data_IF_800557756058
#
_entry.id   IF_800557756058
#
_cell.length_a   1.000
_cell.length_b   1.000
_cell.length_c   1.000
_cell.angle_alpha   90.00
_cell.angle_beta   90.00
_cell.angle_gamma   90.00
#
_symmetry.space_group_name_H-M   'P 1'
#
loop_
_entity.id
_entity.type
_entity.pdbx_description
1 polymer ?
#
# COMPACT_ATOMS: atom_id res chain seq x y z
N UNK A 1 28.81 2.62 -52.62
CA UNK A 1 28.20 3.03 -51.71
C UNK A 1 27.72 1.82 -50.85
N UNK A 2 28.77 1.37 -49.27
CA UNK A 2 28.93 0.26 -48.71
C UNK A 2 27.25 0.78 -47.79
N UNK A 3 26.61 -0.51 -47.57
CA UNK A 3 25.90 0.11 -46.28
C UNK A 3 26.42 -0.61 -44.88
N UNK A 4 26.01 0.44 -44.28
CA UNK A 4 26.69 0.07 -42.66
C UNK A 4 26.52 -1.08 -42.02
N UNK A 5 27.01 -2.26 -41.56
CA UNK A 5 26.96 -3.28 -40.89
C UNK A 5 26.01 -3.02 -40.07
N UNK A 6 24.74 -4.22 -40.12
CA UNK A 6 23.59 -4.51 -38.92
C UNK A 6 23.94 -4.55 -37.68
N UNK A 7 23.94 -3.85 -36.66
CA UNK A 7 24.05 -4.54 -35.12
C UNK A 7 24.00 -5.61 -35.25
N UNK A 8 24.77 -6.31 -35.14
CA UNK A 8 25.07 -7.74 -34.36
C UNK A 8 25.84 -7.28 -33.09
N UNK A 9 25.08 -7.22 -32.34
CA UNK A 9 25.78 -7.22 -31.16
C UNK A 9 24.40 -7.49 -30.24
N UNK A 10 23.90 -9.17 -30.43
CA UNK A 10 22.68 -9.87 -29.06
C UNK A 10 24.19 -10.33 -28.36
N UNK A 11 24.16 -9.84 -27.11
CA UNK A 11 25.00 -10.79 -26.11
C UNK A 11 24.11 -12.01 -26.07
N UNK A 12 25.32 -12.73 -25.55
CA UNK A 12 25.56 -14.18 -25.25
C UNK A 12 23.93 -15.15 -24.97
N UNK A 13 23.74 -15.25 -25.83
CA UNK A 13 21.99 -16.08 -25.28
C UNK A 13 22.20 -17.00 -24.57
N UNK A 14 23.34 -17.45 -23.75
CA UNK A 14 23.50 -18.61 -23.15
C UNK A 14 23.13 -18.14 -21.45
N UNK A 15 23.46 -16.40 -21.25
CA UNK A 15 23.18 -16.14 -20.12
C UNK A 15 21.45 -15.48 -19.66
N UNK A 16 20.64 -15.49 -20.53
CA UNK A 16 19.40 -14.14 -21.17
C UNK A 16 18.25 -15.46 -20.12
N UNK A 17 17.68 -14.81 -19.27
CA UNK A 17 16.21 -15.52 -18.73
C UNK A 17 15.64 -14.86 -18.94
N UNK A 18 14.42 -15.19 -19.60
CA UNK A 18 13.20 -14.72 -20.59
C UNK A 18 11.29 -15.32 -19.96
N UNK A 19 12.25 -16.00 -19.14
CA UNK A 19 10.56 -17.28 -18.57
C UNK A 19 11.11 -17.49 -17.47
N UNK A 20 9.86 -18.73 -17.06
CA UNK A 20 9.85 -19.46 -15.70
C UNK A 20 10.66 -20.80 -16.04
N UNK A 21 10.42 -20.99 -17.08
CA UNK A 21 11.08 -22.29 -17.40
C UNK A 21 12.45 -22.30 -17.68
N UNK A 22 13.31 -20.93 -18.14
CA UNK A 22 14.58 -20.78 -18.22
C UNK A 22 15.58 -20.76 -17.06
N UNK A 23 14.59 -20.80 -15.68
CA UNK A 23 15.22 -21.21 -14.14
C UNK A 23 15.35 -22.09 -13.53
N UNK A 24 16.32 -22.20 -12.70
CA UNK A 24 17.08 -23.79 -12.13
C UNK A 24 16.31 -23.38 -10.90
N UNK A 25 15.68 -24.78 -10.19
CA UNK A 25 15.15 -24.70 -9.09
C UNK A 25 15.81 -24.13 -8.10
N UNK A 26 16.82 -23.73 -7.77
CA UNK A 26 17.63 -23.02 -6.81
C UNK A 26 17.08 -21.46 -7.25
N UNK A 27 16.87 -21.09 -8.29
CA UNK A 27 16.90 -19.54 -8.95
C UNK A 27 15.19 -19.53 -8.29
N UNK A 28 14.47 -21.03 -8.72
CA UNK A 28 13.39 -20.60 -8.18
C UNK A 28 12.98 -20.36 -6.90
N UNK A 29 13.58 -21.41 -5.77
CA UNK A 29 13.46 -20.85 -4.16
C UNK A 29 14.39 -20.27 -3.87
N UNK A 30 15.08 -19.32 -4.20
CA UNK A 30 16.19 -18.27 -3.70
C UNK A 30 14.85 -17.18 -3.62
N UNK A 31 14.34 -16.60 -3.65
CA UNK A 31 12.88 -15.62 -3.86
C UNK A 31 11.98 -16.05 -2.87
N UNK A 32 11.94 -17.30 -2.10
CA UNK A 32 10.97 -17.72 -0.69
C UNK A 32 11.06 -16.46 0.04
N UNK A 33 11.90 -16.25 0.48
CA UNK A 33 12.00 -15.38 1.50
C UNK A 33 11.37 -13.71 0.83
N UNK A 34 11.03 -13.65 -0.42
CA UNK A 34 10.22 -12.31 -1.00
C UNK A 34 9.07 -12.87 -0.84
N UNK A 35 8.39 -14.24 -1.00
CA UNK A 35 6.81 -14.32 -1.16
C UNK A 35 6.61 -14.02 0.44
N UNK A 36 7.34 -15.04 1.21
CA UNK A 36 6.88 -15.01 3.08
C UNK A 36 6.48 -13.28 3.39
N UNK A 37 7.68 -12.44 2.73
CA UNK A 37 7.57 -11.08 2.93
C UNK A 37 6.21 -10.20 2.30
N UNK A 38 5.91 -10.95 1.07
CA UNK A 38 4.71 -10.31 0.57
C UNK A 38 3.68 -10.84 1.41
N UNK A 39 3.02 -12.05 1.75
CA UNK A 39 2.36 -12.81 2.30
C UNK A 39 1.91 -12.05 3.53
N UNK A 40 3.00 -11.83 4.25
CA UNK A 40 3.09 -10.79 5.71
C UNK A 40 2.40 -9.86 5.79
N UNK A 41 2.99 -8.54 5.03
CA UNK A 41 2.78 -7.64 4.85
C UNK A 41 1.30 -7.84 4.18
N UNK A 42 1.00 -8.08 3.16
CA UNK A 42 -0.42 -8.00 2.35
C UNK A 42 -1.21 -8.73 3.51
N UNK A 43 -1.00 -9.35 4.81
CA UNK A 43 -2.04 -10.00 5.73
C UNK A 43 -2.53 -11.46 5.38
N UNK A 44 -1.98 -12.30 4.68
CA UNK A 44 -2.70 -13.15 4.06
C UNK A 44 -1.77 -14.24 5.18
N UNK A 45 -0.46 -14.26 5.15
CA UNK A 45 0.34 -15.29 5.85
C UNK A 45 0.47 -17.10 5.65
N UNK A 46 0.04 -16.17 3.87
CA UNK A 46 0.42 -18.06 3.20
C UNK A 46 1.78 -18.22 3.43
N UNK A 47 1.66 -19.58 3.06
CA UNK A 47 3.84 -20.23 2.80
C UNK A 47 3.93 -20.28 1.38
N UNK A 48 4.99 -19.95 0.71
CA UNK A 48 5.01 -20.16 -0.88
C UNK A 48 4.73 -21.91 -0.94
N UNK A 49 3.95 -22.11 -2.01
CA UNK A 49 3.74 -23.06 -3.20
C UNK A 49 4.34 -22.98 -4.18
N UNK A 50 4.50 -24.57 -4.95
CA UNK A 50 4.68 -24.15 -6.50
C UNK A 50 3.83 -23.46 -7.19
N UNK A 51 3.14 -23.52 -6.85
CA UNK A 51 1.57 -23.27 -7.86
C UNK A 51 2.11 -21.32 -7.51
N UNK A 52 2.46 -21.01 -6.26
CA UNK A 52 2.76 -19.28 -5.92
C UNK A 52 3.68 -18.45 -6.74
N UNK A 53 4.97 -19.63 -6.93
CA UNK A 53 6.05 -19.75 -7.30
C UNK A 53 5.89 -19.16 -8.99
N UNK A 54 5.60 -20.29 -9.15
CA UNK A 54 4.52 -20.08 -10.84
C UNK A 54 4.57 -18.76 -11.11
N UNK A 55 3.18 -18.37 -10.14
CA UNK A 55 2.78 -16.99 -11.02
C UNK A 55 3.55 -15.76 -10.55
N UNK A 56 4.15 -15.69 -9.27
CA UNK A 56 4.90 -15.23 -9.02
C UNK A 56 6.37 -14.85 -10.40
N UNK A 57 6.78 -15.63 -10.52
CA UNK A 57 7.78 -15.59 -11.37
C UNK A 57 7.42 -15.63 -13.10
N UNK A 58 5.89 -15.83 -13.35
CA UNK A 58 5.11 -15.43 -14.68
C UNK A 58 5.43 -13.64 -14.45
N UNK A 59 4.80 -13.44 -13.17
CA UNK A 59 4.92 -11.83 -13.22
C UNK A 59 6.36 -11.34 -13.27
N UNK A 60 7.56 -11.60 -12.50
CA UNK A 60 8.82 -11.21 -12.76
C UNK A 60 9.26 -10.86 -14.43
N UNK A 61 8.62 -12.40 -14.97
CA UNK A 61 8.82 -11.93 -16.71
C UNK A 61 8.09 -11.15 -17.45
N UNK A 62 6.89 -10.81 -16.57
CA UNK A 62 6.19 -9.73 -17.40
C UNK A 62 6.39 -8.88 -17.91
N UNK A 63 6.51 -8.83 -19.70
CA UNK A 63 7.58 -7.70 -20.24
C UNK A 63 8.84 -7.18 -19.89
N UNK A 64 9.35 -8.33 -19.46
CA UNK A 64 10.99 -7.71 -18.76
C UNK A 64 11.75 -9.20 -19.27
N UNK A 65 13.17 -9.15 -19.42
CA UNK A 65 14.40 -9.99 -19.60
C UNK A 65 15.08 -9.69 -18.92
N UNK A 66 16.31 -10.33 -18.60
CA UNK A 66 17.57 -10.07 -17.81
C UNK A 66 18.16 -8.79 -18.47
N UNK A 67 18.27 -8.63 -19.67
CA UNK A 67 18.57 -7.65 -20.90
C UNK A 67 18.07 -6.45 -20.54
N UNK A 68 16.83 -6.22 -19.58
CA UNK A 68 15.75 -5.20 -19.75
C UNK A 68 16.10 -4.51 -18.32
N UNK A 69 16.41 -3.14 -18.59
CA UNK A 69 16.64 -2.32 -17.14
C UNK A 69 15.14 -2.95 -16.17
N UNK A 70 15.44 -2.52 -15.10
CA UNK A 70 14.83 -3.31 -13.85
C UNK A 70 14.70 -1.57 -12.72
N UNK A 71 13.26 -1.10 -13.18
CA UNK A 71 12.97 -0.23 -12.57
C UNK A 71 12.03 0.02 -11.17
N UNK A 72 12.49 0.73 -10.44
CA UNK A 72 12.71 0.73 -8.84
C UNK A 72 10.80 1.40 -8.55
N UNK A 73 9.78 0.62 -8.03
CA UNK A 73 8.47 0.67 -7.75
C UNK A 73 8.19 2.11 -7.29
N UNK A 74 7.11 2.98 -7.28
CA UNK A 74 6.74 4.18 -6.50
C UNK A 74 5.56 3.97 -5.65
N UNK A 75 4.95 3.63 -4.69
CA UNK A 75 3.81 3.64 -3.89
C UNK A 75 2.88 5.04 -4.33
N UNK A 76 2.31 4.60 -4.92
CA UNK A 76 0.67 5.47 -5.80
C UNK A 76 0.26 6.44 -4.52
N UNK A 77 0.50 7.58 -4.34
CA UNK A 77 -0.96 8.79 -3.87
C UNK A 77 -2.13 7.94 -3.65
N UNK A 78 -2.90 7.92 -2.34
CA UNK A 78 -4.12 8.00 -2.60
C UNK A 78 -4.68 9.30 -3.12
N UNK A 79 -5.95 8.25 -3.92
CA UNK A 79 -6.66 9.46 -4.61
C UNK A 79 -7.66 9.59 -3.73
N UNK A 80 -8.92 10.77 -4.47
CA UNK A 80 -9.44 11.43 -3.52
C UNK A 80 -10.45 9.88 -3.98
N UNK A 81 -11.08 9.77 -4.89
CA UNK A 81 -11.91 8.90 -5.38
C UNK A 81 -11.60 7.73 -4.13
N UNK A 82 -10.17 7.27 -4.16
CA UNK A 82 -10.46 6.11 -3.33
C UNK A 82 -10.29 6.10 -1.87
N UNK A 83 -10.98 7.71 -1.46
CA UNK A 83 -10.69 8.09 0.10
C UNK A 83 -12.40 8.81 0.38
N UNK A 84 -13.42 8.84 -0.48
CA UNK A 84 -14.31 9.34 -0.42
C UNK A 84 -15.30 8.68 -0.97
N UNK A 85 -16.72 8.95 -0.92
CA UNK A 85 -18.29 8.63 -1.30
C UNK A 85 -18.93 9.49 -1.39
N UNK A 86 -19.61 9.37 -2.51
CA UNK A 86 -20.84 10.52 -2.59
C UNK A 86 -22.16 9.97 -1.21
N UNK A 87 -22.56 11.01 -0.79
CA UNK A 87 -23.75 10.42 0.04
C UNK A 87 -24.36 11.45 0.14
N UNK A 88 -24.67 12.06 -0.43
CA UNK A 88 -25.99 13.17 -0.47
C UNK A 88 -25.99 14.98 -1.30
N UNK A 89 -26.26 15.34 -0.71
CA UNK A 89 -26.45 16.78 -1.92
C UNK A 89 -26.26 18.21 -0.29
N UNK A 90 -26.21 19.14 -0.55
CA UNK A 90 -25.63 20.36 -0.40
C UNK A 90 -27.74 20.87 0.17
N UNK A 91 -28.24 21.33 1.39
CA UNK A 91 -29.37 21.74 1.56
C UNK A 91 -29.78 23.44 1.22
N UNK A 92 -28.52 23.68 0.93
CA UNK A 92 -28.64 25.40 0.83
C UNK A 92 -27.03 25.36 -0.07
N UNK A 93 -27.32 26.98 -0.27
CA UNK A 93 -25.46 27.66 -0.53
C UNK A 93 -24.38 27.54 0.33
N UNK A 94 -23.15 26.96 0.54
CA UNK A 94 -22.47 26.42 1.28
C UNK A 94 -21.22 27.55 0.86
N UNK A 95 -20.86 28.37 2.01
CA UNK A 95 -19.72 29.01 1.48
C UNK A 95 -18.35 28.63 1.83
N UNK A 96 -17.44 29.09 0.77
CA UNK A 96 -15.94 28.37 1.18
C UNK A 96 -15.29 28.92 2.65
N UNK A 97 -14.55 28.53 3.65
CA UNK A 97 -14.12 28.63 4.47
C UNK A 97 -12.94 29.43 4.06
N UNK A 98 -12.71 30.87 4.60
CA UNK A 98 -10.97 31.42 4.23
C UNK A 98 -10.96 31.96 2.63
N UNK A 99 -12.04 31.73 2.09
CA UNK A 99 -12.06 32.33 0.28
C UNK A 99 -12.77 33.33 1.40
N UNK A 100 -11.86 34.73 0.49
CA UNK A 100 -12.24 36.13 0.82
C UNK A 100 -12.97 36.10 -0.79
N UNK A 101 -14.34 35.45 -1.09
CA UNK A 101 -14.95 35.65 -2.45
C UNK A 101 -14.47 36.69 -3.06
N UNK A 102 -14.36 36.02 -4.00
CA UNK A 102 -13.28 37.03 -5.16
C UNK A 102 -14.51 38.23 -5.42
N UNK A 103 -14.97 39.39 -5.12
CA UNK A 103 -15.64 40.24 -5.27
C UNK A 103 -15.23 40.91 -6.72
N UNK A 104 -16.04 40.12 -7.85
CA UNK A 104 -16.42 40.84 -8.54
C UNK A 104 -16.36 42.48 -8.41
N UNK A 105 -15.70 43.46 -9.65
CA UNK A 105 -16.16 44.99 -9.56
C UNK A 105 -17.04 45.43 -8.76
N UNK A 106 -18.71 44.92 -8.93
CA UNK A 106 -19.87 45.00 -8.97
C UNK A 106 -20.43 44.56 -7.13
N UNK A 107 -19.19 43.83 -6.67
CA UNK A 107 -19.73 43.43 -4.93
C UNK A 107 -20.81 42.77 -4.96
N UNK A 108 -20.81 41.54 -6.19
CA UNK A 108 -21.58 40.61 -5.92
C UNK A 108 -20.51 38.93 -6.04
N UNK A 109 -21.02 38.11 -4.68
CA UNK A 109 -20.38 36.94 -4.46
C UNK A 109 -20.84 35.98 -5.25
N UNK A 110 -20.22 35.41 -6.17
CA UNK A 110 -19.69 34.53 -7.04
C UNK A 110 -19.49 32.84 -6.03
N UNK A 111 -20.41 32.21 -6.13
CA UNK A 111 -20.12 30.64 -5.32
C UNK A 111 -20.11 30.04 -6.74
N UNK A 112 -19.07 29.02 -6.07
CA UNK A 112 -18.69 27.91 -6.73
C UNK A 112 -19.55 27.00 -7.45
N UNK A 113 -19.74 26.63 -8.42
CA UNK A 113 -20.95 24.99 -9.06
C UNK A 113 -21.42 24.28 -7.23
N UNK A 114 -19.86 24.01 -7.39
CA UNK A 114 -19.93 22.83 -6.58
C UNK A 114 -19.93 23.04 -4.94
N UNK A 115 -20.57 24.13 -4.68
CA UNK A 115 -20.98 24.93 -3.13
C UNK A 115 -22.30 24.93 -3.36
N UNK A 116 -23.25 25.34 -4.29
CA UNK A 116 -24.45 25.59 -4.77
C UNK A 116 -25.87 24.59 -3.80
N UNK A 117 -26.74 24.97 -3.45
CA UNK A 117 -27.53 24.16 -3.09
C UNK A 117 -28.16 23.07 -4.36
N UNK A 118 -28.28 21.87 -3.65
CA UNK A 118 -28.30 20.75 -4.36
C UNK A 118 -27.05 20.06 -5.00
N UNK A 119 -25.90 20.89 -4.60
CA UNK A 119 -24.23 20.10 -4.94
C UNK A 119 -23.90 18.71 -4.43
N UNK A 120 -23.32 17.74 -5.28
CA UNK A 120 -22.72 16.46 -4.53
C UNK A 120 -22.03 16.50 -2.92
N UNK A 121 -22.30 15.95 -2.16
CA UNK A 121 -21.35 16.07 -0.99
C UNK A 121 -20.60 14.47 -0.72
N UNK A 122 -19.69 14.61 -0.13
CA UNK A 122 -18.72 13.50 -0.38
C UNK A 122 -18.56 13.58 1.26
N UNK A 123 -18.61 12.23 1.64
CA UNK A 123 -18.23 11.66 2.70
C UNK A 123 -16.46 11.40 2.34
N UNK A 124 -15.57 11.51 3.47
CA UNK A 124 -14.49 11.03 3.08
C UNK A 124 -13.72 10.35 4.63
N UNK A 125 -13.38 9.64 4.19
CA UNK A 125 -12.38 8.88 5.77
C UNK A 125 -11.07 9.58 5.46
N UNK A 126 -10.48 9.45 6.61
CA UNK A 126 -9.02 9.56 6.58
C UNK A 126 -8.19 9.43 8.15
N UNK A 127 -7.04 8.54 7.92
CA UNK A 127 -6.49 7.94 9.40
C UNK A 127 -5.29 8.78 9.45
N UNK A 128 -5.69 9.02 11.06
CA UNK A 128 -4.26 10.01 11.77
C UNK A 128 -3.08 9.47 11.17
N UNK A 129 -2.08 10.11 11.33
CA UNK A 129 -0.79 9.82 10.89
C UNK A 129 0.20 8.73 12.01
N UNK A 130 -0.55 8.22 12.75
CA UNK A 130 0.05 7.67 14.31
C UNK A 130 -0.58 5.87 13.41
N UNK A 131 -1.67 6.46 12.65
CA UNK A 131 -2.61 4.88 12.11
C UNK A 131 -3.47 4.57 13.34
N UNK A 132 -3.82 4.98 14.40
CA UNK A 132 -4.57 4.83 15.34
C UNK A 132 -6.11 5.16 15.51
N UNK A 133 -6.54 6.46 14.64
CA UNK A 133 -7.67 7.15 14.79
C UNK A 133 -8.33 7.10 13.34
N UNK A 134 -9.65 7.12 12.92
CA UNK A 134 -10.19 7.22 11.68
C UNK A 134 -11.36 8.37 11.98
N UNK A 135 -11.23 9.50 11.18
CA UNK A 135 -11.86 10.87 11.22
C UNK A 135 -13.01 10.81 9.98
N UNK A 136 -14.02 10.93 9.83
CA UNK A 136 -14.74 11.46 8.86
C UNK A 136 -15.56 13.14 8.95
N UNK A 137 -15.30 13.46 7.57
CA UNK A 137 -15.50 14.38 7.21
C UNK A 137 -16.20 14.44 5.94
N UNK A 138 -17.29 15.66 5.87
CA UNK A 138 -18.04 16.15 4.68
C UNK A 138 -17.29 17.07 3.79
N UNK A 139 -17.26 16.37 2.19
CA UNK A 139 -16.64 17.78 1.65
C UNK A 139 -17.13 17.74 0.38
N UNK A 140 -17.33 18.93 -0.20
CA UNK A 140 -17.42 18.91 -1.53
C UNK A 140 -16.66 18.38 -2.44
N UNK A 141 -16.89 18.40 -3.82
CA UNK A 141 -15.79 17.37 -4.98
C UNK A 141 -14.33 18.01 -4.97
N UNK A 142 -14.03 19.20 -4.48
CA UNK A 142 -13.20 20.09 -4.34
C UNK A 142 -12.21 19.55 -2.92
N UNK A 143 -12.47 18.77 -2.54
CA UNK A 143 -12.13 18.50 -1.11
C UNK A 143 -12.08 19.81 -0.19
N UNK A 144 -13.01 20.76 -0.59
CA UNK A 144 -12.85 21.41 0.95
C UNK A 144 -13.95 21.09 2.08
N UNK A 145 -13.96 21.10 2.90
CA UNK A 145 -14.61 21.00 4.02
C UNK A 145 -16.20 21.42 4.02
N UNK A 146 -17.22 20.56 4.45
CA UNK A 146 -18.82 20.75 3.77
C UNK A 146 -19.30 20.91 5.38
N UNK A 147 -20.23 21.41 6.17
CA UNK A 147 -20.58 21.62 7.80
C UNK A 147 -21.92 20.83 7.77
N UNK A 148 -22.00 19.42 8.45
CA UNK A 148 -23.22 18.68 8.36
C UNK A 148 -24.69 18.95 8.70
N UNK A 149 -24.58 20.39 8.65
CA UNK A 149 -25.91 21.20 9.01
C UNK A 149 -26.26 21.24 7.81
N UNK A 150 -25.50 21.39 6.95
CA UNK A 150 -25.54 21.66 5.62
C UNK A 150 -26.16 20.32 4.36
N UNK A 151 -25.88 19.15 4.99
CA UNK A 151 -26.03 17.69 3.93
C UNK A 151 -27.32 17.16 4.31
N UNK A 152 -28.04 17.14 3.31
CA UNK A 152 -28.48 16.05 3.34
C UNK A 152 -28.43 15.37 2.63
N UNK A 153 -28.59 13.72 2.95
CA UNK A 153 -28.51 12.21 2.87
C UNK A 153 -29.05 12.06 1.94
N UNK A 154 -28.62 11.07 0.95
CA UNK A 154 -29.37 10.33 -0.11
C UNK A 154 -30.60 9.43 0.98
N UNK A 155 -31.81 9.43 -0.26
CA UNK A 155 -32.64 8.73 0.72
C UNK A 155 -32.10 7.23 0.75
N UNK A 156 -32.52 6.78 2.27
CA UNK A 156 -32.05 5.41 3.02
C UNK A 156 -30.78 5.17 3.07
N UNK A 157 -30.09 6.65 3.27
CA UNK A 157 -28.88 6.37 3.99
C UNK A 157 -29.02 7.26 5.29
N UNK A 158 -28.48 6.40 6.20
CA UNK A 158 -28.08 7.08 7.63
C UNK A 158 -26.47 7.28 8.03
N UNK A 159 -26.45 8.41 8.38
CA UNK A 159 -24.50 8.45 8.86
C UNK A 159 -24.21 7.35 9.05
N UNK A 160 -24.50 6.04 10.14
CA UNK A 160 -23.89 4.62 10.66
C UNK A 160 -23.60 4.05 8.93
N UNK A 161 -25.07 3.87 8.10
CA UNK A 161 -24.46 3.29 6.56
C UNK A 161 -23.37 4.11 5.74
N UNK A 162 -23.62 4.94 5.50
CA UNK A 162 -22.17 5.65 4.69
C UNK A 162 -20.99 5.93 5.24
N UNK A 163 -21.05 5.88 6.94
CA UNK A 163 -19.39 5.32 7.02
C UNK A 163 -18.97 4.14 6.79
N UNK A 164 -20.22 3.11 6.91
CA UNK A 164 -19.48 1.45 7.27
C UNK A 164 -19.40 0.98 5.02
N UNK A 165 -20.04 1.85 4.62
CA UNK A 165 -20.12 1.65 3.32
C UNK A 165 -18.71 2.56 2.87
N UNK A 166 -18.12 3.67 3.64
CA UNK A 166 -16.56 4.42 3.60
C UNK A 166 -15.81 3.27 3.53
N UNK A 167 -15.73 2.95 5.41
CA UNK A 167 -14.84 1.97 5.44
C UNK A 167 -14.27 0.94 4.33
N UNK A 168 -15.53 -0.15 4.06
CA UNK A 168 -15.52 -0.59 2.99
C UNK A 168 -14.83 -0.40 1.81
N UNK A 169 -15.15 0.63 1.04
CA UNK A 169 -15.00 1.56 0.03
C UNK A 169 -13.32 1.77 -0.04
N UNK A 170 -12.95 2.60 1.42
CA UNK A 170 -11.38 2.85 1.61
C UNK A 170 -10.64 1.59 1.67
N UNK A 171 -11.14 0.20 2.34
CA UNK A 171 -10.14 -1.32 2.43
C UNK A 171 -9.82 -1.70 1.28
N UNK A 172 -11.14 -1.78 0.12
CA UNK A 172 -11.02 -2.30 -0.97
C UNK A 172 -9.55 -1.57 -1.86
N UNK A 173 -9.91 -0.15 -2.33
CA UNK A 173 -8.89 0.63 -2.25
C UNK A 173 -7.38 0.55 -2.06
N UNK A 174 -7.18 0.37 -0.48
CA UNK A 174 -5.80 0.48 0.22
C UNK A 174 -5.35 -0.79 -0.15
N UNK A 175 -6.00 -1.67 0.03
CA UNK A 175 -5.84 -2.96 -0.10
C UNK A 175 -5.04 -3.36 -1.33
N UNK A 176 -5.58 -2.86 -2.56
CA UNK A 176 -5.39 -2.52 -4.18
C UNK A 176 -3.98 -1.88 -3.94
N UNK A 177 -3.81 -0.62 -3.36
CA UNK A 177 -2.70 0.00 -3.60
C UNK A 177 -1.80 -0.20 -3.19
N UNK A 178 -1.50 -1.03 -1.74
CA UNK A 178 -0.60 -1.49 -0.99
C UNK A 178 -0.18 -2.85 -1.34
N UNK A 179 -1.09 -3.51 -1.37
CA UNK A 179 -0.86 -4.57 -1.89
C UNK A 179 -0.18 -5.17 -3.81
N UNK A 180 -0.47 -4.38 -4.73
CA UNK A 180 0.15 -4.18 -5.70
C UNK A 180 1.59 -3.04 -6.09
N UNK A 181 1.77 -2.61 -5.01
CA UNK A 181 3.19 -2.10 -4.40
C UNK A 181 4.04 -2.45 -4.26
N UNK A 182 3.57 -3.64 -2.95
CA UNK A 182 4.21 -4.75 -2.36
C UNK A 182 4.65 -6.08 -3.00
N UNK A 183 3.79 -6.15 -3.93
CA UNK A 183 3.80 -7.20 -4.94
C UNK A 183 4.66 -6.61 -6.00
N UNK A 184 5.13 -5.08 -7.04
CA UNK A 184 5.98 -4.86 -7.71
C UNK A 184 7.20 -4.56 -6.81
N UNK A 185 7.48 -4.44 -5.26
CA UNK A 185 8.57 -4.13 -4.95
C UNK A 185 9.41 -5.66 -4.82
N UNK A 186 8.57 -6.43 -4.55
CA UNK A 186 9.39 -7.67 -4.16
C UNK A 186 9.85 -8.38 -5.67
N UNK A 187 8.77 -8.31 -6.81
CA UNK A 187 9.46 -8.67 -8.63
C UNK A 187 10.21 -7.85 -8.67
N UNK A 188 10.70 -6.34 -8.01
CA UNK A 188 11.68 -5.66 -8.42
C UNK A 188 13.25 -6.41 -7.64
N UNK A 189 12.97 -6.68 -6.66
CA UNK A 189 14.15 -7.20 -5.56
C UNK A 189 14.65 -8.54 -6.76
N UNK A 190 13.22 -9.76 -6.50
CA UNK A 190 13.68 -10.95 -7.59
C UNK A 190 14.65 -10.42 -9.11
N UNK A 191 14.23 -9.68 -9.73
CA UNK A 191 14.96 -9.15 -10.72
C UNK A 191 16.27 -8.97 -10.40
N UNK A 192 16.23 -7.87 -9.54
CA UNK A 192 18.01 -7.47 -9.38
C UNK A 192 18.73 -8.85 -8.77
N UNK A 193 18.32 -9.97 -7.64
CA UNK A 193 18.50 -10.63 -7.43
C UNK A 193 19.34 -12.09 -8.31
N UNK A 194 18.26 -11.84 -9.47
CA UNK A 194 18.59 -12.74 -10.64
C UNK A 194 19.60 -11.91 -11.36
N UNK A 195 19.58 -11.08 -12.00
CA UNK A 195 20.91 -10.41 -12.25
C UNK A 195 22.13 -9.83 -11.44
N UNK A 196 22.18 -10.06 -10.55
CA UNK A 196 23.39 -9.86 -9.81
C UNK A 196 23.72 -11.67 -10.02
N UNK A 197 23.27 -12.48 -9.75
CA UNK A 197 23.81 -14.06 -9.91
C UNK A 197 24.17 -14.05 -10.92
N UNK A 198 23.57 -14.20 -11.94
CA UNK A 198 24.05 -14.14 -13.55
C UNK A 198 25.10 -13.32 -14.04
N UNK A 199 25.65 -12.22 -13.69
CA UNK A 199 26.67 -11.08 -13.35
C UNK A 199 27.58 -12.25 -12.84
N UNK A 200 27.37 -12.50 -11.68
CA UNK A 200 28.74 -13.16 -10.73
C UNK A 200 28.97 -14.30 -11.54
N UNK A 201 28.09 -15.47 -12.08
CA UNK A 201 28.23 -16.41 -12.58
C UNK A 201 28.93 -16.55 -13.67
N UNK A 202 28.71 -15.42 -14.77
CA UNK A 202 29.63 -14.84 -15.66
C UNK A 202 30.66 -15.01 -15.39
N UNK A 203 31.15 -13.62 -14.19
CA UNK A 203 32.54 -12.88 -13.85
C UNK A 203 33.22 -14.69 -13.19
N UNK A 204 32.58 -15.68 -12.92
CA UNK A 204 33.39 -17.06 -12.23
C UNK A 204 33.62 -17.77 -13.55
N UNK A 205 32.65 -18.14 -14.52
CA UNK A 205 33.23 -18.97 -15.72
C UNK A 205 34.07 -18.23 -16.77
N UNK A 206 34.42 -16.63 -17.06
CA UNK A 206 35.13 -15.49 -17.75
C UNK A 206 36.65 -16.29 -16.40
N UNK A 207 36.78 -16.56 -15.41
CA UNK A 207 38.09 -16.64 -14.46
C UNK A 207 38.74 -18.09 -14.60
N UNK A 208 37.77 -19.09 -15.42
CA UNK A 208 38.33 -20.46 -15.62
C UNK A 208 39.00 -20.92 -17.11
N UNK A 209 39.38 -19.96 -17.54
CA UNK A 209 40.80 -20.53 -18.91
C UNK A 209 42.03 -20.24 -18.53
N UNK A 210 41.76 -19.80 -17.07
CA UNK A 210 43.52 -19.71 -17.14
C UNK A 210 44.57 -20.89 -16.26
N UNK A 211 45.48 -21.35 -16.24
CA UNK A 211 46.36 -22.43 -15.72
C UNK A 211 46.13 -22.52 -14.70
N UNK A 212 45.42 -23.49 -14.04
CA UNK A 212 45.05 -23.68 -12.02
C UNK A 212 46.49 -23.54 -11.58
N UNK A 213 46.64 -22.76 -10.80
CA UNK A 213 47.06 -22.43 -9.43
C UNK A 213 46.75 -22.82 -8.90
N UNK A 214 46.82 -24.41 -7.83
CA UNK A 214 46.57 -24.75 -6.55
C UNK A 214 46.85 -23.70 -4.95
N UNK A 215 46.72 -22.86 -5.09
CA UNK A 215 46.81 -21.82 -3.94
C UNK A 215 46.19 -20.74 -3.73
N UNK A 216 44.86 -20.66 -3.15
CA UNK A 216 43.51 -19.84 -3.07
C UNK A 216 42.46 -20.58 -2.28
N UNK A 217 43.34 -21.08 -0.80
CA UNK A 217 42.82 -21.52 -0.02
C UNK A 217 42.79 -20.21 1.43
N UNK A 218 42.12 -19.10 0.88
CA UNK A 218 41.39 -18.38 1.64
C UNK A 218 40.69 -17.25 1.06
N UNK A 219 39.55 -17.32 0.41
CA UNK A 219 38.70 -16.17 -0.26
C UNK A 219 37.45 -15.58 0.60
N UNK A 220 37.45 -14.36 1.33
CA UNK A 220 36.10 -14.24 2.06
C UNK A 220 34.56 -14.42 1.90
N UNK A 221 33.92 -14.94 2.40
CA UNK A 221 32.63 -15.18 2.11
C UNK A 221 32.20 -14.65 1.82
N UNK A 222 31.54 -14.78 0.40
CA UNK A 222 30.63 -13.76 -0.20
C UNK A 222 29.84 -12.39 0.15
N UNK A 223 30.04 -11.33 -0.39
CA UNK A 223 28.74 -10.04 0.76
C UNK A 223 26.97 -11.26 1.09
N UNK A 224 27.23 -11.08 2.22
CA UNK A 224 26.01 -11.77 2.56
C UNK A 224 24.76 -10.58 1.82
N UNK A 225 23.73 -11.62 1.23
CA UNK A 225 22.62 -10.84 0.67
C UNK A 225 21.71 -9.48 1.15
N UNK A 226 22.36 -9.11 2.43
CA UNK A 226 21.44 -7.54 3.02
C UNK A 226 21.70 -6.67 2.31
N UNK A 227 22.30 -6.32 0.84
CA UNK A 227 22.53 -5.14 0.52
C UNK A 227 21.45 -4.75 -0.04
N UNK A 228 20.92 -5.96 -1.05
CA UNK A 228 19.78 -6.04 -1.98
C UNK A 228 18.18 -5.79 -1.74
N UNK A 229 17.65 -5.99 -0.44
CA UNK A 229 16.53 -6.09 0.15
C UNK A 229 16.46 -5.30 1.41
N UNK A 230 15.87 -4.09 1.28
CA UNK A 230 15.24 -3.21 2.07
C UNK A 230 13.67 -3.23 2.32
N UNK A 231 13.95 -4.29 3.69
CA UNK A 231 12.74 -4.62 3.93
C UNK A 231 11.85 -3.54 4.16
N UNK A 232 12.10 -2.31 5.31
CA UNK A 232 11.52 -1.08 5.62
C UNK A 232 10.87 -0.28 4.55
N UNK A 233 10.86 -0.80 2.96
CA UNK A 233 10.80 -0.25 1.87
C UNK A 233 8.83 -0.99 1.68
N UNK A 234 8.92 -2.30 2.01
CA UNK A 234 7.94 -2.88 2.10
C UNK A 234 6.29 -1.64 3.24
N UNK A 235 5.14 -1.94 2.55
CA UNK A 235 4.43 -0.86 3.40
C UNK A 235 3.42 -2.20 3.62
N UNK A 236 3.32 -2.08 5.21
CA UNK A 236 2.16 -2.94 5.85
C UNK A 236 0.89 -2.21 5.87
N UNK A 237 -0.12 -3.23 5.09
CA UNK A 237 -0.98 -3.34 4.80
C UNK A 237 -2.28 -2.99 5.90
N UNK A 238 -2.70 -1.84 6.18
CA UNK A 238 -3.38 -1.12 7.43
C UNK A 238 -5.07 -1.42 6.85
N UNK A 239 -6.17 -1.89 6.97
CA UNK A 239 -7.37 -1.43 6.81
C UNK A 239 -7.89 -0.37 8.09
N UNK A 240 -9.07 0.20 7.73
CA UNK A 240 -9.85 1.21 8.80
C UNK A 240 -10.69 0.13 9.41
N UNK A 241 -10.99 -1.17 8.46
CA UNK A 241 -11.82 -1.88 9.73
C UNK A 241 -10.99 -2.33 10.34
N UNK A 242 -9.41 -2.30 10.66
CA UNK A 242 -8.66 -3.55 11.53
C UNK A 242 -8.73 -2.18 12.82
N UNK A 243 -8.62 -1.21 12.84
CA UNK A 243 -8.68 0.18 13.47
C UNK A 243 -9.65 -0.18 13.92
N UNK A 244 -10.97 0.15 14.03
CA UNK A 244 -12.73 0.52 14.13
C UNK A 244 -12.26 -0.72 15.23
N UNK A 245 -12.10 -2.48 14.68
CA UNK A 245 -12.00 -3.05 15.54
C UNK A 245 -11.27 -3.32 16.86
N UNK A 246 -10.35 -2.62 16.74
CA UNK A 246 -9.39 -2.38 17.87
C UNK A 246 -10.07 -1.24 18.77
N UNK A 247 -10.59 -0.21 18.42
CA UNK A 247 -11.15 1.22 18.71
C UNK A 247 -12.41 0.47 19.80
N UNK A 248 -13.24 -0.52 19.00
CA UNK A 248 -14.22 -1.24 19.79
C UNK A 248 -13.98 -2.19 21.26
N UNK A 249 -12.67 -3.01 20.70
CA UNK A 249 -12.38 -3.87 21.88
C UNK A 249 -11.82 -3.00 22.46
N UNK A 250 -11.31 -1.93 22.93
CA UNK A 250 -10.50 -0.63 23.90
C UNK A 250 -12.12 -0.50 24.65
N UNK A 251 -13.08 0.15 23.71
CA UNK A 251 -14.11 0.73 24.45
C UNK A 251 -14.48 -0.30 25.42
N UNK A 252 -14.76 -1.40 24.89
CA UNK A 252 -15.33 -2.63 26.01
C UNK A 252 -14.54 -2.84 27.22
N UNK A 253 -13.34 -3.03 26.79
CA UNK A 253 -12.85 -2.79 28.16
C UNK A 253 -12.48 -2.01 28.94
N UNK A 254 -13.06 -0.57 28.25
CA UNK A 254 -12.75 0.76 29.13
C UNK A 254 -14.55 0.64 30.59
N UNK A 255 -15.03 -0.24 29.23
CA UNK A 255 -16.94 -0.33 30.15
C UNK A 255 -16.56 -0.95 31.10
N UNK A 256 -16.07 -2.07 30.81
CA UNK A 256 -15.75 -3.19 31.65
C UNK A 256 -15.20 -2.82 33.21
N UNK A 257 -14.11 -1.93 32.81
CA UNK A 257 -13.39 -1.96 34.21
C UNK A 257 -14.06 -0.59 34.89
N UNK A 258 -14.89 0.47 34.31
CA UNK A 258 -15.91 1.11 35.12
C UNK A 258 -16.91 0.61 35.34
N UNK A 259 -17.49 -0.43 35.25
CA UNK A 259 -18.73 -1.69 35.68
C UNK A 259 -18.44 -2.11 36.73
N UNK A 260 -17.17 -2.72 36.72
CA UNK A 260 -16.44 -3.58 37.44
C UNK A 260 -15.92 -3.51 38.90
N UNK A 261 -16.20 -2.05 38.80
CA UNK A 261 -15.83 -1.59 40.74
C UNK A 261 -17.29 -1.39 41.70
N UNK A 262 -17.37 -2.84 42.19
CA UNK A 262 -18.15 -2.93 43.69
C UNK A 262 -17.37 -1.04 44.43
N UNK A 263 -18.35 0.11 44.60
CA UNK A 263 -18.31 0.75 45.35
C UNK A 263 -18.40 0.15 46.66
N UNK A 264 -17.31 -0.37 46.79
CA UNK A 264 -17.28 -0.53 48.77
C UNK A 264 -16.70 0.72 49.16
N UNK A 265 -18.40 0.83 49.56
CA UNK A 265 -18.09 2.33 50.61
C UNK A 265 -19.45 2.45 50.38
N UNK A 266 -20.43 1.43 51.73
CA UNK A 266 -21.89 1.91 52.68
C UNK A 266 -22.01 1.01 52.99
N UNK A 267 -21.63 0.51 54.15
CA UNK A 267 -22.08 0.16 55.41
C UNK A 267 -21.20 0.16 56.66
N UNK A 268 -21.03 1.20 57.02
CA UNK A 268 -20.86 1.03 58.69
C UNK A 268 -21.89 1.82 59.38
N UNK A 269 -23.55 1.31 59.51
CA UNK A 269 -23.88 1.87 60.51
C UNK A 269 -24.05 1.90 61.80
N UNK A 270 -23.92 3.38 62.27
CA UNK A 270 -23.97 3.22 63.52
C UNK A 270 -24.24 2.00 64.76
N UNK A 271 -23.40 1.99 65.90
CA UNK A 271 -23.64 1.57 66.91
C UNK A 271 -23.62 2.21 68.17
N UNK A 272 -24.09 3.07 68.59
CA UNK A 272 -24.02 3.94 69.84
C UNK A 272 -25.41 2.65 70.70
N UNK A 273 -24.87 2.51 72.03
CA UNK A 273 -25.86 3.10 73.23
C UNK A 273 -25.22 4.10 73.81
#
# INVERSE_FOLDING_TARGET
MEAPPSSQFRADTTYTRAKFADLTEHEITSCDPFLVLLTRYNQTDLMPTDRSRKVFWTLVFEAWDTNTPILKPVIQKRTANGSSIKVGTLTDDCPVPGQATKRKNNGTYVLPAIRRRHADVLLKLSISTDGQEISYKFTDSGNSLVPRSLVQLDPGYTIAQARAMLVRHWDKHEATRVSRFNENLTIYWARKQLVTKLEEEKARGVAGDGPQNAAAQDRPTAPTTEETTNVSELVKLRLAWDILEIEEQTANHVRRISHGVPRACDNMVKRTP
#
